data_IF_883302094039
#
_entry.id   IF_883302094039
#
_cell.length_a   1.000
_cell.length_b   1.000
_cell.length_c   1.000
_cell.angle_alpha   90.00
_cell.angle_beta   90.00
_cell.angle_gamma   90.00
#
_symmetry.space_group_name_H-M   'P 1'
#
loop_
_entity.id
_entity.type
_entity.pdbx_description
1 polymer ?
#
# COMPACT_ATOMS: atom_id res chain seq x y z
N UNK A 1 6.92 -6.20 -7.14
CA UNK A 1 6.56 -5.59 -7.71
C UNK A 1 7.46 -4.91 -9.05
N UNK A 2 8.32 -5.08 -9.39
CA UNK A 2 9.57 -4.84 -10.40
C UNK A 2 9.63 -5.67 -11.55
N UNK A 3 9.47 -7.22 -10.78
CA UNK A 3 9.41 -8.89 -11.41
C UNK A 3 7.46 -8.27 -12.57
N UNK A 4 7.16 -7.77 -11.96
CA UNK A 4 5.55 -7.66 -12.20
C UNK A 4 4.98 -6.60 -13.43
N UNK A 5 6.30 -5.82 -13.78
CA UNK A 5 6.31 -4.44 -14.85
C UNK A 5 6.11 -3.01 -13.89
N UNK A 6 6.02 -2.85 -12.81
CA UNK A 6 5.94 -1.43 -11.55
C UNK A 6 6.87 -1.21 -11.63
N UNK A 7 7.23 0.34 -11.61
CA UNK A 7 8.51 0.99 -11.61
C UNK A 7 8.57 1.08 -9.69
N UNK A 8 8.93 1.11 -9.27
CA UNK A 8 9.44 1.03 -7.73
C UNK A 8 10.60 2.36 -7.37
N UNK A 9 10.02 2.67 -6.34
CA UNK A 9 11.15 3.77 -5.61
C UNK A 9 11.04 3.11 -4.35
N UNK A 10 12.39 2.83 -3.63
CA UNK A 10 14.20 2.44 -4.05
C UNK A 10 13.83 1.18 -4.44
N UNK A 11 14.92 0.48 -5.72
CA UNK A 11 14.90 -0.41 -5.84
C UNK A 11 15.22 -1.48 -4.94
N UNK A 12 15.33 -2.81 -5.25
CA UNK A 12 15.51 -3.81 -4.64
C UNK A 12 16.85 -4.35 -3.49
N UNK A 13 18.20 -3.07 -4.73
CA UNK A 13 19.46 -3.26 -4.28
C UNK A 13 20.22 -1.84 -3.85
N UNK A 14 19.60 -0.89 -3.94
CA UNK A 14 19.39 0.19 -3.48
C UNK A 14 19.65 0.42 -1.66
N UNK A 15 20.71 1.39 -1.48
CA UNK A 15 20.69 1.71 -0.01
C UNK A 15 19.74 2.27 0.46
N UNK A 16 18.86 2.09 1.82
CA UNK A 16 17.82 2.35 2.29
C UNK A 16 18.60 3.43 3.37
N UNK A 17 17.40 4.35 3.67
CA UNK A 17 17.46 5.57 4.94
C UNK A 17 16.33 5.01 5.97
N UNK A 18 14.78 4.65 4.81
CA UNK A 18 13.70 4.46 5.91
C UNK A 18 13.38 3.43 5.44
N UNK A 19 11.91 3.16 5.79
CA UNK A 19 11.03 1.97 5.56
C UNK A 19 10.25 2.02 4.17
N UNK A 20 10.43 3.23 3.71
CA UNK A 20 9.20 3.52 3.21
C UNK A 20 9.58 3.07 1.39
N UNK A 21 8.77 2.13 1.06
CA UNK A 21 8.57 1.89 -0.50
C UNK A 21 7.80 2.11 -1.33
N UNK A 22 7.77 3.09 -2.33
CA UNK A 22 7.22 3.50 -2.97
C UNK A 22 7.00 3.13 -4.47
N UNK A 23 5.60 2.70 -4.80
CA UNK A 23 5.30 1.61 -6.03
C UNK A 23 4.26 2.54 -7.27
N UNK A 24 4.76 2.59 -8.32
CA UNK A 24 4.46 3.78 -9.30
C UNK A 24 2.83 3.05 -9.98
N UNK A 25 1.95 3.22 -10.11
CA UNK A 25 0.53 2.47 -10.72
C UNK A 25 0.66 2.79 -12.31
N UNK A 26 0.69 4.12 -12.27
CA UNK A 26 0.36 4.72 -13.58
C UNK A 26 -1.28 4.61 -14.05
N UNK A 27 -2.01 4.28 -12.36
CA UNK A 27 -3.46 3.23 -13.31
C UNK A 27 -4.25 3.82 -11.64
N UNK A 28 -5.36 4.73 -11.76
CA UNK A 28 -6.08 4.79 -10.20
C UNK A 28 -6.70 3.39 -9.38
N UNK A 29 -6.95 2.34 -10.65
CA UNK A 29 -7.94 1.58 -10.14
C UNK A 29 -7.20 0.87 -9.48
N UNK A 30 -5.56 0.06 -9.92
CA UNK A 30 -4.73 -0.54 -9.43
C UNK A 30 -4.11 -0.09 -8.89
N UNK A 31 -4.62 1.35 -8.20
CA UNK A 31 -3.81 1.98 -6.88
C UNK A 31 -4.83 1.48 -5.69
N UNK A 32 -6.02 2.06 -5.87
CA UNK A 32 -7.21 1.39 -5.28
C UNK A 32 -7.00 -0.10 -4.66
N UNK A 33 -7.02 -0.59 -5.63
CA UNK A 33 -7.00 -1.92 -5.56
C UNK A 33 -5.95 -2.74 -4.57
N UNK A 34 -4.86 -2.17 -5.07
CA UNK A 34 -3.26 -2.62 -4.46
C UNK A 34 -3.58 -2.35 -2.80
N UNK A 35 -4.26 -0.85 -2.26
CA UNK A 35 -4.52 -0.61 -1.13
C UNK A 35 -5.11 -1.45 -0.49
N UNK A 36 -6.71 -1.95 -1.11
CA UNK A 36 -7.63 -2.77 -0.78
C UNK A 36 -7.04 -3.97 -0.38
N UNK A 37 -6.37 -4.35 -1.18
CA UNK A 37 -5.46 -5.76 -0.82
C UNK A 37 -4.88 -6.00 0.19
N UNK A 38 -3.87 -4.43 0.17
CA UNK A 38 -3.06 -4.71 1.74
C UNK A 38 -3.78 -4.83 2.67
N UNK A 39 -5.36 -4.27 2.98
CA UNK A 39 -5.99 -3.80 4.14
C UNK A 39 -6.67 -5.10 4.38
N UNK A 40 -7.28 -6.21 3.04
CA UNK A 40 -7.33 -7.56 3.69
C UNK A 40 -6.66 -8.55 3.80
N UNK A 41 -5.34 -8.52 3.53
CA UNK A 41 -3.90 -8.44 4.25
C UNK A 41 -3.58 -8.22 5.94
N UNK A 42 -4.48 -7.48 6.04
CA UNK A 42 -4.31 -6.86 7.50
C UNK A 42 -4.25 -7.82 9.09
N UNK A 43 -3.92 -7.96 9.80
CA UNK A 43 -4.72 -8.62 11.25
C UNK A 43 -5.95 -8.10 11.28
N UNK A 44 -6.19 -6.80 11.53
CA UNK A 44 -7.08 -6.36 12.01
C UNK A 44 -7.95 -5.60 11.31
N UNK A 45 -9.22 -4.95 11.23
CA UNK A 45 -10.32 -4.54 9.96
C UNK A 45 -10.30 -5.10 8.80
N UNK A 46 -9.93 -6.12 8.72
CA UNK A 46 -9.67 -7.06 7.00
C UNK A 46 -10.81 -7.14 6.41
N UNK A 47 -12.15 -6.79 6.98
CA UNK A 47 -13.01 -7.16 6.13
C UNK A 47 -13.48 -5.50 5.75
N UNK A 48 -12.81 -4.40 6.16
CA UNK A 48 -13.20 -3.42 5.78
C UNK A 48 -12.77 -3.02 4.28
N UNK A 49 -13.42 -2.40 3.55
CA UNK A 49 -12.56 -1.91 2.23
C UNK A 49 -11.92 -0.67 2.36
N UNK A 50 -11.35 0.19 2.15
CA UNK A 50 -10.83 1.58 2.19
C UNK A 50 -11.05 2.02 0.64
N UNK A 51 -11.36 3.19 1.01
CA UNK A 51 -12.23 4.42 0.50
C UNK A 51 -11.47 5.96 0.21
N UNK A 52 -10.93 6.16 -0.92
CA UNK A 52 -10.50 7.63 -0.92
C UNK A 52 -11.40 8.34 0.11
N UNK A 53 -10.57 9.37 0.87
CA UNK A 53 -11.20 10.59 1.54
C UNK A 53 -10.98 11.50 1.59
N UNK A 54 -11.35 12.37 1.84
CA UNK A 54 -10.90 14.00 1.83
C UNK A 54 -10.00 14.11 3.65
N UNK A 55 -8.66 13.63 3.10
CA UNK A 55 -7.91 14.12 4.80
C UNK A 55 -8.24 15.24 4.77
N UNK A 56 -7.93 15.96 6.21
CA UNK A 56 -7.62 16.98 6.22
C UNK A 56 -6.00 17.67 6.50
N UNK A 57 -6.00 18.40 5.43
CA UNK A 57 -4.46 19.05 5.31
C UNK A 57 -3.90 18.67 3.97
N UNK A 58 -4.63 17.71 3.32
CA UNK A 58 -4.32 17.29 2.03
C UNK A 58 -5.40 17.75 0.62
N UNK A 59 -4.78 18.43 -0.25
CA UNK A 59 -5.20 18.70 -1.23
C UNK A 59 -6.04 17.89 -2.23
N UNK A 60 -5.77 16.61 -2.82
CA UNK A 60 -6.36 15.61 -2.99
C UNK A 60 -6.84 14.26 -1.96
N UNK A 61 -7.91 13.85 -2.46
CA UNK A 61 -8.32 12.60 -1.80
C UNK A 61 -7.51 11.68 -1.56
N UNK A 62 -7.09 10.90 -0.45
CA UNK A 62 -6.21 10.02 0.38
C UNK A 62 -6.72 8.56 0.33
N UNK A 63 -5.97 7.39 -0.35
CA UNK A 63 -6.76 6.23 0.67
C UNK A 63 -5.68 5.85 1.31
N UNK A 64 -6.20 5.41 2.27
CA UNK A 64 -5.04 4.65 3.30
C UNK A 64 -5.85 3.22 4.12
N UNK A 65 -4.52 1.87 3.59
CA UNK A 65 -4.80 1.05 4.16
C UNK A 65 -3.97 0.60 6.18
N UNK A 66 -4.73 0.56 6.58
CA UNK A 66 -4.44 1.00 8.05
C UNK A 66 -4.87 -0.28 9.38
N UNK A 67 -5.31 -1.81 8.90
CA UNK A 67 -5.81 -2.68 9.84
C UNK A 67 -4.35 -2.79 10.76
N UNK A 68 -3.95 -2.24 11.21
CA UNK A 68 -2.97 -2.47 12.76
C UNK A 68 -3.53 -2.12 14.03
N UNK A 69 -2.83 -2.91 15.06
CA UNK A 69 -3.40 -3.28 16.10
C UNK A 69 -3.61 -2.08 16.94
N UNK A 70 -2.45 -0.64 16.94
CA UNK A 70 -2.32 0.52 17.02
C UNK A 70 -2.69 1.62 15.99
N UNK A 71 -3.90 2.53 15.98
CA UNK A 71 -4.10 3.21 15.48
C UNK A 71 -3.41 4.22 15.04
N UNK A 72 -2.80 3.95 13.13
CA UNK A 72 -2.14 4.98 13.11
C UNK A 72 -0.78 4.24 12.55
N UNK A 73 -0.51 3.40 13.22
CA UNK A 73 0.95 2.23 13.23
C UNK A 73 1.26 2.48 11.97
N UNK A 74 2.53 2.97 11.06
CA UNK A 74 3.03 2.99 10.54
C UNK A 74 4.35 1.50 10.22
N UNK A 75 4.64 1.38 11.79
CA UNK A 75 5.43 0.68 11.58
C UNK A 75 4.80 -1.24 11.76
N UNK A 76 3.84 -1.10 11.39
CA UNK A 76 2.62 -2.16 11.19
C UNK A 76 2.61 -1.74 9.28
N UNK A 77 1.84 -3.33 9.17
CA UNK A 77 1.88 -2.97 7.34
C UNK A 77 0.90 -1.89 7.11
N UNK A 78 0.95 -1.39 6.68
CA UNK A 78 0.21 -0.42 5.66
C UNK A 78 0.71 0.29 4.26
N UNK A 79 -0.30 0.47 3.82
CA UNK A 79 -0.36 1.20 2.12
C UNK A 79 -1.31 2.75 2.13
N UNK A 80 -0.58 3.35 1.70
CA UNK A 80 -1.26 5.15 1.67
C UNK A 80 -1.01 5.42 0.51
N UNK A 81 -2.16 6.39 -0.20
CA UNK A 81 -1.68 7.12 -1.74
C UNK A 81 -2.59 8.13 -2.05
N UNK A 82 -2.10 9.47 -2.48
CA UNK A 82 -3.03 10.34 -2.58
C UNK A 82 -3.78 9.98 -4.28
N UNK A 83 -4.48 10.49 -4.57
CA UNK A 83 -4.82 10.50 -5.76
C UNK A 83 -5.23 10.95 -6.49
N UNK A 84 -3.84 10.95 -7.10
CA UNK A 84 -3.28 11.99 -7.91
C UNK A 84 -2.51 11.17 -9.17
N UNK A 85 -2.62 11.31 -10.61
CA UNK A 85 -1.05 11.00 -11.23
C UNK A 85 -0.02 11.37 -10.59
N UNK A 86 1.22 10.81 -10.41
CA UNK A 86 1.18 9.15 -11.16
C UNK A 86 0.81 7.56 -10.43
N UNK A 87 -0.12 8.17 -9.75
CA UNK A 87 -0.77 7.07 -8.36
C UNK A 87 -0.33 6.20 -8.14
N UNK A 88 0.79 6.82 -6.91
CA UNK A 88 1.43 6.10 -6.74
C UNK A 88 1.62 5.96 -5.04
N UNK A 89 2.11 4.52 -4.56
CA UNK A 89 1.49 3.95 -3.16
C UNK A 89 2.69 4.44 -2.61
N UNK A 90 2.93 4.71 -0.46
CA UNK A 90 3.89 4.37 -0.20
C UNK A 90 3.59 3.26 0.67
N UNK A 91 4.00 2.05 0.47
CA UNK A 91 3.78 0.24 1.35
C UNK A 91 4.76 0.99 2.24
N UNK A 92 4.68 0.36 3.54
CA UNK A 92 6.08 0.61 4.73
C UNK A 92 5.27 -0.50 5.71
N UNK A 93 6.26 -0.70 6.94
CA UNK A 93 5.68 -2.02 8.09
C UNK A 93 5.92 -2.71 7.89
N UNK A 94 5.39 -3.61 8.99
CA UNK A 94 5.51 -5.19 9.30
C UNK A 94 6.04 -5.76 9.90
N UNK A 95 5.51 -6.03 10.94
CA UNK A 95 6.15 -6.29 12.44
C UNK A 95 6.82 -7.56 12.09
N UNK A 96 6.55 -8.73 11.29
CA UNK A 96 6.81 -9.53 10.60
C UNK A 96 7.07 -9.72 9.35
N UNK A 97 8.32 -10.32 8.36
CA UNK A 97 8.25 -10.33 7.35
C UNK A 97 7.15 -11.32 6.62
N UNK A 98 6.89 -12.55 6.98
CA UNK A 98 6.10 -13.51 6.95
C UNK A 98 4.59 -12.88 6.70
N UNK A 99 3.97 -11.33 7.40
CA UNK A 99 3.36 -10.63 7.29
C UNK A 99 2.92 -9.72 6.36
N UNK A 100 4.33 -9.10 5.90
CA UNK A 100 4.49 -8.07 5.11
C UNK A 100 4.47 -8.82 3.85
N UNK A 101 4.95 -10.06 3.78
CA UNK A 101 4.93 -10.65 2.60
C UNK A 101 3.60 -11.38 2.06
N UNK A 102 3.08 -11.83 2.82
CA UNK A 102 1.64 -12.19 2.49
C UNK A 102 0.75 -11.05 2.28
N UNK A 103 0.63 -9.80 3.24
CA UNK A 103 -0.13 -8.71 2.66
C UNK A 103 0.23 -8.35 1.21
N UNK A 104 1.56 -8.39 0.69
CA UNK A 104 1.77 -7.67 -0.80
C UNK A 104 1.29 -8.99 -1.33
N UNK A 105 1.26 -10.43 -1.25
CA UNK A 105 0.70 -11.47 -2.27
C UNK A 105 -0.56 -10.95 -2.45
N UNK A 106 -1.53 -11.07 -1.54
CA UNK A 106 -3.09 -10.68 -1.44
C UNK A 106 -3.55 -9.70 -2.50
N UNK A 107 -1.98 -8.78 -1.94
CA UNK A 107 -2.33 -7.77 -2.72
C UNK A 107 -2.11 -7.78 -4.57
N UNK A 108 -1.13 -8.21 -4.72
CA UNK A 108 -0.14 -8.09 -6.49
C UNK A 108 -1.57 -8.93 -6.87
N UNK A 109 -1.89 -10.44 -6.24
CA UNK A 109 -3.13 -11.11 -6.85
C UNK A 109 -4.17 -10.60 -6.91
N UNK A 110 -4.74 -9.51 -6.32
CA UNK A 110 -6.03 -8.76 -7.05
C UNK A 110 -5.99 -7.43 -8.12
N UNK A 111 -4.63 -6.95 -8.21
CA UNK A 111 -4.49 -6.16 -9.50
C UNK A 111 -4.10 -7.10 -10.40
N UNK A 112 -3.30 -8.52 -10.61
CA UNK A 112 -3.04 -8.99 -11.79
C UNK A 112 -4.24 -9.92 -12.14
N UNK A 113 -5.41 -10.54 -11.50
CA UNK A 113 -6.21 -11.69 -11.82
C UNK A 113 -7.61 -10.78 -12.22
N UNK A 114 -7.57 -9.30 -12.35
CA UNK A 114 -8.68 -8.30 -12.62
C UNK A 114 -8.61 -8.23 -13.95
#
# INVERSE_FOLDING_TARGET
>A
MELAGFEVLPKYDEKRSDIIQAVKFNDKDKLIKFCKGIQAGSPIDSFVECEPWDMPGYNDQVIMAAGAFIQGSSIELSADAPIREPYIAYLQGGLTFDHAKIGILISLSKIMNS
#
